data_IF_360776249198
#
_entry.id   IF_360776249198
#
_cell.length_a   1.000
_cell.length_b   1.000
_cell.length_c   1.000
_cell.angle_alpha   90.00
_cell.angle_beta   90.00
_cell.angle_gamma   90.00
#
_symmetry.space_group_name_H-M   'P 1'
#
loop_
_entity.id
_entity.type
_entity.pdbx_description
1 polymer ?
#
# COMPACT_ATOMS: atom_id res chain seq x y z
N UNK A 1 -39.97 -39.58 60.35
CA UNK A 1 -38.75 -40.81 59.65
C UNK A 1 -39.32 -40.80 58.27
N UNK A 2 -38.25 -40.29 57.39
CA UNK A 2 -38.27 -40.24 56.22
C UNK A 2 -37.60 -38.66 55.73
N UNK A 3 -36.36 -38.94 55.13
CA UNK A 3 -36.11 -39.82 54.14
C UNK A 3 -34.52 -39.35 53.48
N UNK A 4 -33.99 -40.45 53.31
CA UNK A 4 -32.27 -40.29 53.04
C UNK A 4 -31.72 -41.34 52.45
N UNK A 5 -31.87 -41.24 50.69
CA UNK A 5 -31.30 -41.71 49.60
C UNK A 5 -31.79 -42.21 48.47
N UNK A 6 -31.73 -41.34 47.60
CA UNK A 6 -31.77 -41.39 46.34
C UNK A 6 -31.01 -40.31 45.66
N UNK A 7 -29.66 -40.30 45.41
CA UNK A 7 -28.83 -39.91 44.77
C UNK A 7 -27.00 -40.23 44.00
N UNK A 8 -27.07 -41.82 44.75
CA UNK A 8 -25.76 -42.07 44.25
C UNK A 8 -25.53 -42.63 42.80
N UNK A 9 -26.74 -43.12 42.13
CA UNK A 9 -26.65 -43.64 40.83
C UNK A 9 -26.44 -42.53 39.98
N UNK A 10 -26.89 -41.03 40.11
CA UNK A 10 -26.49 -40.69 39.00
C UNK A 10 -25.38 -39.82 38.13
N UNK A 11 -24.57 -39.89 39.52
CA UNK A 11 -23.63 -39.22 39.37
C UNK A 11 -22.43 -40.32 38.64
N UNK A 12 -22.64 -41.82 38.98
CA UNK A 12 -21.82 -42.73 38.16
C UNK A 12 -21.97 -42.55 36.68
N UNK A 13 -22.90 -42.41 36.47
CA UNK A 13 -23.06 -42.59 34.83
C UNK A 13 -22.62 -41.15 33.79
N UNK A 14 -22.43 -39.69 34.86
CA UNK A 14 -21.55 -38.95 34.15
C UNK A 14 -20.12 -39.02 33.53
N UNK A 15 -19.76 -39.93 34.56
CA UNK A 15 -18.05 -39.94 34.92
C UNK A 15 -17.57 -40.94 33.62
N UNK A 16 -18.62 -41.83 33.52
CA UNK A 16 -18.33 -43.05 32.38
C UNK A 16 -18.71 -42.30 30.85
N UNK A 17 -19.40 -41.19 31.01
CA UNK A 17 -19.05 -40.55 29.46
C UNK A 17 -18.41 -39.52 29.00
N UNK A 18 -17.72 -38.90 30.30
CA UNK A 18 -16.16 -38.25 29.80
C UNK A 18 -14.70 -38.61 29.61
N UNK A 19 -14.61 -40.20 29.94
CA UNK A 19 -13.70 -41.44 29.52
C UNK A 19 -13.77 -41.48 28.14
N UNK A 20 -14.79 -41.60 27.53
CA UNK A 20 -14.69 -42.12 26.05
C UNK A 20 -14.67 -41.22 24.58
N UNK A 21 -14.31 -40.10 25.26
CA UNK A 21 -13.74 -39.16 24.30
C UNK A 21 -12.63 -39.42 23.77
N UNK A 22 -12.41 -40.29 22.65
CA UNK A 22 -10.78 -39.84 21.95
C UNK A 22 -10.36 -38.98 21.37
N UNK A 23 -9.20 -38.70 21.73
CA UNK A 23 -8.57 -37.48 21.39
C UNK A 23 -9.02 -37.63 19.02
N UNK A 24 -9.80 -36.62 19.12
CA UNK A 24 -9.92 -36.26 17.47
C UNK A 24 -8.49 -35.79 17.10
N UNK A 25 -7.48 -37.01 16.62
CA UNK A 25 -6.38 -36.54 15.76
C UNK A 25 -6.12 -35.45 14.68
N UNK A 26 -6.38 -34.13 14.77
CA UNK A 26 -5.94 -33.37 14.34
C UNK A 26 -5.22 -33.33 13.17
N UNK A 27 -5.43 -34.06 11.88
CA UNK A 27 -5.36 -34.52 10.77
C UNK A 27 -5.73 -33.12 10.10
N UNK A 28 -4.53 -32.15 9.77
CA UNK A 28 -5.20 -30.91 8.90
C UNK A 28 -5.76 -31.56 7.54
N UNK A 29 -6.98 -30.42 6.92
CA UNK A 29 -7.58 -31.40 6.02
C UNK A 29 -7.39 -30.96 4.64
N UNK A 30 -6.67 -32.25 3.53
CA UNK A 30 -5.92 -32.55 2.45
C UNK A 30 -6.23 -31.25 2.18
N UNK A 31 -5.01 -30.01 1.82
CA UNK A 31 -4.95 -29.31 1.08
C UNK A 31 -5.44 -28.97 -0.30
N UNK A 32 -6.43 -28.79 -1.27
CA UNK A 32 -6.49 -28.92 -2.27
C UNK A 32 -5.44 -28.58 -3.26
N UNK A 33 -4.68 -29.62 -4.06
CA UNK A 33 -3.71 -28.97 -5.16
C UNK A 33 -4.64 -28.28 -5.65
N UNK A 34 -4.60 -26.75 -5.43
CA UNK A 34 -4.50 -25.96 -6.72
C UNK A 34 -3.56 -26.27 -7.44
N UNK A 35 -3.85 -26.75 -8.57
CA UNK A 35 -3.05 -26.73 -9.89
C UNK A 35 -2.50 -25.19 -10.28
N UNK A 36 -1.25 -24.70 -9.62
CA UNK A 36 -0.46 -23.57 -10.31
C UNK A 36 -0.66 -23.48 -11.62
N UNK A 37 -2.24 -23.30 -12.27
CA UNK A 37 -1.78 -22.47 -13.53
C UNK A 37 -1.35 -21.17 -13.28
N UNK A 38 0.21 -21.48 -13.69
CA UNK A 38 0.94 -19.74 -13.91
C UNK A 38 0.23 -18.73 -14.44
N UNK A 39 -0.68 -18.07 -13.92
CA UNK A 39 -1.05 -17.26 -14.41
C UNK A 39 -0.29 -16.12 -15.48
N UNK A 40 -0.63 -16.87 -16.42
CA UNK A 40 0.31 -16.26 -17.97
C UNK A 40 -0.33 -14.79 -17.82
N UNK A 41 -0.08 -13.87 -17.18
CA UNK A 41 -0.73 -12.48 -17.19
C UNK A 41 -0.06 -11.90 -18.67
N UNK A 42 -1.12 -11.90 -19.51
CA UNK A 42 -0.58 -11.38 -20.46
C UNK A 42 -0.13 -10.12 -20.49
N UNK A 43 1.00 -10.17 -21.31
CA UNK A 43 1.70 -9.04 -21.88
C UNK A 43 0.85 -7.65 -21.91
N UNK A 44 -0.01 -7.54 -22.72
CA UNK A 44 -0.99 -6.87 -23.37
C UNK A 44 -1.67 -6.22 -22.67
N UNK A 45 -2.02 -6.73 -21.00
CA UNK A 45 -2.46 -5.85 -19.74
C UNK A 45 -1.46 -4.61 -19.64
N UNK A 46 -0.44 -4.24 -19.88
CA UNK A 46 1.03 -3.22 -19.83
C UNK A 46 0.68 -2.33 -21.11
N UNK A 47 0.53 -2.62 -22.32
CA UNK A 47 0.37 -1.73 -23.12
C UNK A 47 -1.02 -0.88 -24.17
N UNK A 48 -1.18 -0.30 -23.24
CA UNK A 48 -1.98 0.32 -23.96
C UNK A 48 -2.27 1.35 -25.18
N UNK A 49 -1.73 -0.42 -26.14
CA UNK A 49 -2.45 0.29 -27.18
C UNK A 49 -3.64 1.22 -27.69
N UNK A 50 -3.89 2.21 -27.72
CA UNK A 50 -4.51 3.72 -28.63
C UNK A 50 -4.62 3.08 -29.84
N UNK A 51 -5.43 2.11 -30.70
CA UNK A 51 -5.47 2.12 -31.65
C UNK A 51 -6.10 3.15 -32.03
N UNK A 52 -5.91 4.24 -32.36
CA UNK A 52 -6.57 5.89 -32.93
C UNK A 52 -7.15 5.17 -34.03
N UNK A 53 -8.29 4.55 -34.35
CA UNK A 53 -8.65 4.46 -35.79
C UNK A 53 -9.38 5.76 -36.36
N UNK A 54 -8.93 6.42 -37.41
CA UNK A 54 -9.72 7.55 -37.90
C UNK A 54 -11.04 6.73 -38.73
N UNK A 55 -12.30 8.00 -38.10
CA UNK A 55 -13.53 7.74 -39.00
C UNK A 55 -13.72 8.88 -40.05
N UNK A 56 -14.38 8.72 -41.05
CA UNK A 56 -14.68 9.44 -41.92
C UNK A 56 -16.17 9.94 -41.67
N UNK A 57 -16.42 11.14 -42.22
CA UNK A 57 -17.48 11.88 -41.50
C UNK A 57 -18.92 11.01 -42.06
N UNK A 58 -19.03 10.28 -42.38
CA UNK A 58 -19.85 8.94 -42.49
C UNK A 58 -19.71 7.87 -41.98
N UNK A 59 -19.08 7.94 -40.96
CA UNK A 59 -18.45 6.71 -39.84
C UNK A 59 -18.06 5.49 -40.39
N UNK A 60 -17.69 5.35 -41.53
CA UNK A 60 -16.75 4.25 -42.15
C UNK A 60 -15.66 3.86 -41.72
N UNK A 61 -14.85 2.73 -41.38
CA UNK A 61 -13.31 2.86 -41.19
C UNK A 61 -12.01 3.23 -42.18
N UNK A 62 -11.56 4.02 -42.32
CA UNK A 62 -10.47 4.36 -43.12
C UNK A 62 -9.41 3.43 -42.90
N UNK A 63 -8.78 3.27 -44.27
CA UNK A 63 -7.81 2.32 -44.23
C UNK A 63 -6.19 3.08 -44.10
N UNK A 64 -5.84 2.67 -43.26
CA UNK A 64 -4.15 3.70 -42.73
C UNK A 64 -3.93 4.45 -43.98
N UNK A 65 -3.53 2.88 -44.88
CA UNK A 65 -2.85 3.47 -46.16
C UNK A 65 -3.38 5.04 -47.14
N UNK A 66 -4.05 4.80 -46.89
CA UNK A 66 -5.24 5.77 -47.71
C UNK A 66 -4.64 7.53 -47.46
N UNK A 67 -4.25 7.87 -46.26
CA UNK A 67 -4.47 8.96 -45.76
C UNK A 67 -2.85 9.64 -46.42
N UNK A 68 -3.82 11.11 -47.16
CA UNK A 68 -2.17 12.05 -47.12
C UNK A 68 -1.50 12.41 -45.85
N UNK A 69 -1.78 12.19 -44.76
CA UNK A 69 -1.06 12.80 -43.63
C UNK A 69 -0.92 11.65 -42.38
N UNK A 70 -0.89 10.50 -43.31
CA UNK A 70 -0.45 9.29 -42.43
C UNK A 70 0.89 9.74 -41.32
N UNK A 71 0.88 10.02 -40.00
CA UNK A 71 1.92 10.29 -39.15
C UNK A 71 2.35 8.91 -38.59
N UNK A 72 3.03 8.14 -39.90
CA UNK A 72 4.89 7.26 -39.57
C UNK A 72 5.08 8.11 -38.22
N UNK A 73 4.75 7.85 -36.88
CA UNK A 73 5.93 7.78 -35.79
C UNK A 73 6.87 6.91 -36.66
N UNK A 74 7.84 7.55 -37.05
CA UNK A 74 9.11 6.76 -37.08
C UNK A 74 9.92 6.80 -35.96
N UNK A 75 9.97 5.57 -35.65
CA UNK A 75 10.72 5.41 -34.60
C UNK A 75 12.41 5.35 -35.52
N UNK A 76 12.92 6.33 -35.06
CA UNK A 76 14.19 6.47 -35.60
C UNK A 76 14.92 6.13 -34.40
N UNK A 77 15.50 4.42 -34.41
CA UNK A 77 17.14 4.21 -33.85
C UNK A 77 17.92 4.58 -34.05
N UNK A 78 18.13 6.30 -34.00
CA UNK A 78 19.51 6.60 -34.30
C UNK A 78 19.94 6.92 -32.55
N UNK A 79 21.14 5.80 -32.32
CA UNK A 79 21.68 5.76 -31.45
C UNK A 79 22.43 7.37 -31.37
N UNK A 80 21.87 8.61 -31.21
CA UNK A 80 22.29 10.07 -30.84
C UNK A 80 22.91 9.87 -29.84
N UNK A 81 24.48 9.96 -29.84
CA UNK A 81 25.46 9.87 -28.65
C UNK A 81 25.51 11.13 -28.36
N UNK A 82 24.64 11.81 -27.80
CA UNK A 82 24.65 12.88 -26.52
C UNK A 82 26.08 13.85 -26.54
N UNK A 83 26.38 14.82 -27.13
CA UNK A 83 27.14 15.79 -26.83
C UNK A 83 27.97 15.58 -25.45
N UNK A 84 29.11 15.27 -25.35
CA UNK A 84 29.82 15.81 -24.21
C UNK A 84 29.28 16.83 -23.57
N UNK A 85 28.41 17.54 -23.05
CA UNK A 85 27.83 18.97 -22.58
C UNK A 85 27.85 18.96 -20.98
N UNK A 86 28.38 20.02 -20.36
CA UNK A 86 29.21 20.24 -19.16
C UNK A 86 28.75 19.90 -18.54
N UNK A 87 28.87 20.31 -16.98
CA UNK A 87 28.43 19.81 -15.58
C UNK A 87 26.91 21.04 -15.66
N UNK A 88 26.84 22.08 -16.01
CA UNK A 88 24.93 22.17 -16.08
C UNK A 88 23.74 21.84 -16.83
N UNK A 89 24.62 20.81 -18.02
CA UNK A 89 23.35 19.64 -18.52
C UNK A 89 23.43 18.87 -17.38
N UNK A 90 23.52 18.50 -16.25
CA UNK A 90 23.68 17.18 -14.99
C UNK A 90 22.57 17.32 -14.42
N UNK A 91 22.73 18.97 -13.56
CA UNK A 91 21.47 19.37 -13.03
C UNK A 91 20.53 19.56 -13.43
N UNK A 92 20.45 19.75 -14.64
CA UNK A 92 19.46 19.98 -15.33
C UNK A 92 18.23 18.34 -16.01
N UNK A 93 19.49 17.45 -15.96
CA UNK A 93 19.07 16.20 -16.41
C UNK A 93 18.10 15.46 -14.78
N UNK A 94 18.95 15.49 -13.76
CA UNK A 94 18.79 15.17 -12.78
C UNK A 94 17.00 16.40 -11.85
N UNK A 95 16.91 17.68 -12.59
CA UNK A 95 15.76 18.47 -12.03
C UNK A 95 14.74 17.29 -12.55
N UNK A 96 14.99 16.99 -14.22
CA UNK A 96 13.61 16.68 -14.72
C UNK A 96 13.44 15.43 -14.78
N UNK A 97 14.76 14.35 -14.05
CA UNK A 97 13.97 13.41 -12.92
C UNK A 97 13.22 13.42 -12.44
N UNK A 98 14.07 14.15 -11.64
CA UNK A 98 13.01 14.52 -10.17
C UNK A 98 11.43 14.95 -10.26
N UNK A 99 11.29 15.52 -11.55
CA UNK A 99 9.73 16.12 -12.10
C UNK A 99 9.34 15.04 -13.04
N UNK A 100 9.79 13.95 -13.45
CA UNK A 100 9.32 12.54 -14.25
C UNK A 100 9.04 12.25 -12.83
N UNK A 101 9.96 11.44 -11.97
CA UNK A 101 9.66 10.96 -11.14
C UNK A 101 7.76 11.31 -10.02
N UNK A 102 8.04 13.12 -9.72
CA UNK A 102 6.77 13.07 -9.14
C UNK A 102 5.70 13.52 -10.36
N UNK A 103 6.21 13.41 -11.53
CA UNK A 103 4.98 13.16 -12.19
C UNK A 103 4.40 11.34 -11.78
N UNK A 104 4.96 10.76 -11.99
CA UNK A 104 4.29 9.38 -12.03
C UNK A 104 3.71 8.81 -10.92
N UNK A 105 4.19 9.44 -9.37
CA UNK A 105 3.76 9.43 -8.56
C UNK A 105 2.02 10.16 -8.50
N UNK A 106 1.86 11.17 -9.13
CA UNK A 106 1.04 11.94 -8.91
C UNK A 106 0.26 11.94 -9.75
N UNK A 107 0.25 10.63 -11.05
CA UNK A 107 -1.04 10.39 -12.23
C UNK A 107 -1.68 9.17 -11.33
N UNK A 108 -0.82 8.35 -10.63
CA UNK A 108 -0.93 7.51 -9.93
C UNK A 108 -1.95 7.26 -8.63
N UNK A 109 -1.30 8.71 -8.15
CA UNK A 109 -1.98 9.05 -6.76
C UNK A 109 -3.73 9.59 -6.90
N UNK A 110 -3.46 10.23 -7.90
CA UNK A 110 -4.71 11.50 -8.28
C UNK A 110 -5.85 10.69 -8.21
N UNK A 111 -6.88 10.97 -7.65
CA UNK A 111 -8.93 10.39 -8.10
C UNK A 111 -9.37 10.96 -8.88
N UNK A 112 -9.06 12.15 -9.51
CA UNK A 112 -9.31 13.11 -10.81
C UNK A 112 -8.97 12.69 -12.03
N UNK A 113 -9.80 12.69 -12.77
CA UNK A 113 -9.17 12.59 -14.25
C UNK A 113 -8.58 13.33 -14.73
N UNK A 114 -8.76 14.80 -14.50
CA UNK A 114 -8.22 16.03 -15.29
C UNK A 114 -6.75 15.57 -14.56
N UNK A 115 -6.68 15.94 -13.60
CA UNK A 115 -5.54 16.13 -12.78
C UNK A 115 -5.02 14.70 -13.00
N UNK A 116 -4.68 12.90 -13.15
CA UNK A 116 -4.46 12.49 -14.08
C UNK A 116 -3.81 12.68 -15.53
N UNK A 117 -4.64 12.85 -15.76
CA UNK A 117 -4.43 13.66 -17.68
C UNK A 117 -3.16 14.26 -18.02
N UNK A 118 -3.31 15.39 -16.93
CA UNK A 118 -2.46 16.45 -16.47
C UNK A 118 -1.24 15.85 -16.77
N UNK A 119 -1.09 14.87 -15.59
CA UNK A 119 0.17 14.40 -15.17
C UNK A 119 0.96 13.52 -16.13
N UNK A 120 -0.23 12.47 -16.96
CA UNK A 120 0.40 11.58 -17.88
C UNK A 120 1.34 12.52 -19.12
N UNK A 121 0.45 14.06 -19.28
CA UNK A 121 1.20 15.07 -20.00
C UNK A 121 2.85 15.41 -19.74
N UNK A 122 2.90 15.26 -18.08
CA UNK A 122 3.77 15.54 -18.08
C UNK A 122 5.00 14.61 -17.77
N UNK A 123 4.39 13.54 -17.32
CA UNK A 123 5.27 12.16 -17.85
C UNK A 123 5.82 11.86 -19.04
N UNK A 124 5.16 12.28 -20.24
CA UNK A 124 5.31 12.16 -21.24
C UNK A 124 6.75 13.44 -21.94
N UNK A 125 6.51 14.45 -21.09
CA UNK A 125 7.26 15.65 -21.67
C UNK A 125 8.37 15.26 -20.42
N UNK A 126 8.42 14.98 -19.71
CA UNK A 126 9.73 14.73 -19.02
C UNK A 126 10.33 13.25 -19.44
N UNK A 127 9.51 12.54 -19.92
CA UNK A 127 10.08 11.20 -20.19
C UNK A 127 10.78 11.44 -21.80
N UNK A 128 10.14 12.40 -22.47
CA UNK A 128 11.25 12.97 -24.16
C UNK A 128 12.18 13.59 -24.20
N UNK A 129 12.35 14.67 -22.99
CA UNK A 129 13.43 15.20 -22.50
C UNK A 129 14.67 14.43 -22.27
N UNK A 130 14.44 13.82 -20.81
CA UNK A 130 15.40 12.76 -20.72
C UNK A 130 15.67 11.57 -21.61
N UNK A 131 15.34 11.57 -22.57
CA UNK A 131 15.50 10.75 -23.64
C UNK A 131 16.16 11.44 -24.51
N UNK A 132 15.60 12.38 -25.00
CA UNK A 132 16.46 12.99 -26.28
C UNK A 132 17.84 13.80 -25.59
N UNK A 133 17.60 14.61 -24.46
CA UNK A 133 19.02 15.46 -23.76
C UNK A 133 20.19 14.69 -22.95
N UNK A 134 19.32 13.29 -22.24
CA UNK A 134 19.92 13.40 -20.62
C UNK A 134 20.44 11.78 -21.37
N UNK A 135 19.98 11.21 -22.66
CA UNK A 135 20.56 10.17 -23.03
C UNK A 135 19.97 8.86 -22.72
N UNK A 136 18.71 8.58 -22.09
CA UNK A 136 18.40 8.14 -21.38
C UNK A 136 17.41 6.88 -22.13
N UNK A 137 17.72 5.61 -22.09
CA UNK A 137 17.26 4.67 -22.64
C UNK A 137 15.45 4.57 -22.41
N UNK A 138 14.75 3.44 -23.19
CA UNK A 138 13.57 2.96 -22.57
C UNK A 138 13.56 2.37 -21.25
N UNK A 139 14.53 1.23 -20.92
CA UNK A 139 14.64 0.40 -19.53
C UNK A 139 14.63 1.45 -18.50
N UNK A 140 15.72 2.20 -18.61
CA UNK A 140 16.20 2.95 -18.01
C UNK A 140 14.88 4.14 -17.43
N UNK A 141 14.26 4.57 -18.53
CA UNK A 141 13.46 5.33 -17.96
C UNK A 141 11.54 4.31 -17.15
N UNK A 142 11.85 3.30 -17.44
CA UNK A 142 10.74 2.16 -16.84
C UNK A 142 10.93 1.90 -15.45
N UNK A 143 12.47 2.12 -15.04
CA UNK A 143 13.30 1.55 -13.92
C UNK A 143 12.81 3.10 -13.02
N UNK A 144 12.85 4.09 -13.75
CA UNK A 144 12.73 5.52 -12.87
C UNK A 144 11.88 5.28 -12.37
N UNK A 145 10.47 4.97 -13.54
CA UNK A 145 8.77 4.95 -13.10
C UNK A 145 8.74 3.70 -12.01
N UNK A 146 9.57 2.95 -11.85
CA UNK A 146 9.23 2.06 -10.81
C UNK A 146 9.80 2.00 -9.80
N UNK A 147 10.74 3.33 -9.53
CA UNK A 147 11.04 3.32 -8.63
C UNK A 147 10.76 4.40 -8.02
N UNK A 148 9.79 5.42 -8.61
CA UNK A 148 9.08 6.44 -8.29
C UNK A 148 7.72 5.48 -7.56
N UNK A 149 7.06 4.47 -8.00
CA UNK A 149 6.10 4.38 -7.81
C UNK A 149 6.03 3.25 -6.52
N UNK A 150 7.35 2.64 -5.89
CA UNK A 150 7.78 2.21 -4.74
C UNK A 150 7.70 3.13 -4.01
N UNK A 151 8.43 4.25 -4.36
CA UNK A 151 9.02 5.25 -2.89
C UNK A 151 7.30 5.63 -2.36
N UNK A 152 6.06 5.87 -3.32
CA UNK A 152 5.19 6.30 -3.47
C UNK A 152 4.30 5.16 -2.66
N UNK A 153 4.19 3.98 -2.83
CA UNK A 153 3.91 3.02 -2.52
C UNK A 153 4.24 2.71 -0.79
N UNK A 154 5.96 2.94 -0.32
CA UNK A 154 6.54 3.12 0.24
C UNK A 154 5.98 4.29 1.48
N UNK A 155 5.79 5.33 0.97
CA UNK A 155 4.79 6.87 1.84
C UNK A 155 3.39 5.90 2.24
N UNK A 156 2.85 5.77 1.23
CA UNK A 156 1.55 5.37 1.62
C UNK A 156 1.27 4.14 2.85
N UNK A 157 2.37 3.31 2.41
CA UNK A 157 2.44 2.37 3.76
C UNK A 157 2.90 3.04 5.15
N UNK A 158 3.19 4.53 5.36
CA UNK A 158 4.02 4.85 6.51
C UNK A 158 2.54 5.79 6.74
N UNK A 159 1.98 6.07 5.80
CA UNK A 159 0.88 7.17 6.32
C UNK A 159 -0.53 5.65 6.74
N UNK A 160 -0.69 5.08 6.04
CA UNK A 160 -1.26 3.72 6.67
C UNK A 160 -1.03 3.37 7.96
N UNK A 161 -0.02 2.72 8.60
CA UNK A 161 0.78 2.60 9.67
C UNK A 161 0.66 3.87 10.92
N UNK A 162 1.30 5.07 10.40
CA UNK A 162 0.08 6.34 11.21
C UNK A 162 -1.34 6.49 11.46
N UNK A 163 -2.26 6.42 10.31
CA UNK A 163 -3.34 6.36 10.55
C UNK A 163 -3.76 5.26 11.51
N UNK A 164 -3.46 3.68 11.48
CA UNK A 164 -3.81 2.54 12.32
C UNK A 164 -3.15 3.00 14.07
N UNK A 165 -2.11 3.68 13.77
CA UNK A 165 -1.67 4.39 15.08
C UNK A 165 -2.87 5.14 15.65
N UNK A 166 -2.90 6.28 15.12
CA UNK A 166 -4.08 6.98 15.31
C UNK A 166 -5.29 6.31 16.08
N UNK A 167 -6.00 5.48 15.21
CA UNK A 167 -6.64 4.70 15.61
C UNK A 167 -6.58 4.21 16.89
N UNK A 168 -5.87 2.85 16.72
CA UNK A 168 -5.49 2.40 18.38
C UNK A 168 -5.40 3.65 19.14
N UNK A 169 -4.72 4.33 18.96
CA UNK A 169 -4.53 5.61 20.33
C UNK A 169 -5.93 6.10 20.86
N UNK A 170 -7.05 6.41 20.05
CA UNK A 170 -8.06 7.16 19.95
C UNK A 170 -8.97 6.12 20.67
N UNK A 171 -8.44 4.75 20.00
CA UNK A 171 -9.84 3.72 21.00
C UNK A 171 -8.83 3.14 22.43
N UNK A 172 -7.83 3.55 22.98
CA UNK A 172 -7.24 3.37 24.00
C UNK A 172 -7.81 4.85 24.87
N UNK A 173 -7.84 5.84 24.50
CA UNK A 173 -7.28 6.92 25.08
C UNK A 173 -9.11 7.58 25.10
N UNK A 174 -9.74 7.32 24.10
CA UNK A 174 -10.58 7.92 23.69
C UNK A 174 -12.29 8.00 23.89
N UNK A 175 -11.63 6.31 24.94
CA UNK A 175 -13.82 5.63 25.30
C UNK A 175 -14.37 6.23 23.97
N UNK A 176 -16.06 5.61 24.62
CA UNK A 176 -16.88 5.50 23.80
C UNK A 176 -17.31 7.32 23.15
N UNK A 177 -16.58 8.08 23.21
CA UNK A 177 -17.36 9.53 22.77
C UNK A 177 -16.99 10.01 21.63
N UNK A 178 -15.58 9.41 21.12
CA UNK A 178 -14.79 10.36 20.39
C UNK A 178 -15.31 9.50 18.60
N UNK A 179 -16.35 9.35 18.64
CA UNK A 179 -17.19 8.65 17.14
C UNK A 179 -16.87 9.27 15.91
N UNK A 180 -16.46 11.30 16.35
CA UNK A 180 -16.38 12.02 15.12
C UNK A 180 -14.68 11.14 14.21
N UNK A 181 -13.96 11.54 15.67
CA UNK A 181 -12.21 11.29 15.17
C UNK A 181 -12.51 9.88 14.24
N UNK A 182 -12.50 8.89 14.95
CA UNK A 182 -12.99 7.67 14.10
C UNK A 182 -13.23 7.58 13.12
N UNK A 183 -14.43 8.29 12.71
CA UNK A 183 -14.98 8.61 11.48
C UNK A 183 -13.98 8.82 10.18
N UNK A 184 -13.20 10.10 10.80
CA UNK A 184 -11.89 11.02 9.66
C UNK A 184 -11.54 9.79 9.82
N UNK A 185 -10.27 9.04 10.60
CA UNK A 185 -9.36 7.75 10.55
C UNK A 185 -9.76 7.03 9.57
N UNK A 186 -11.34 6.19 9.68
CA UNK A 186 -11.92 6.00 8.69
C UNK A 186 -11.82 5.79 7.27
N UNK A 187 -12.18 7.13 7.05
CA UNK A 187 -12.00 7.72 5.30
C UNK A 187 -10.83 8.10 5.37
N UNK A 188 -9.41 8.29 6.21
CA UNK A 188 -8.47 8.38 5.76
C UNK A 188 -7.91 6.81 5.71
N UNK A 189 -8.52 5.60 6.26
CA UNK A 189 -8.28 4.36 5.69
C UNK A 189 -8.56 4.15 4.40
N UNK A 190 -9.77 4.41 4.08
CA UNK A 190 -10.23 4.38 2.87
C UNK A 190 -9.67 4.67 1.40
N UNK A 191 -9.10 6.14 2.32
CA UNK A 191 -8.24 6.73 0.53
C UNK A 191 -7.23 6.13 1.05
N UNK A 192 -6.50 5.74 1.75
CA UNK A 192 -5.23 5.27 1.44
C UNK A 192 -4.52 3.66 0.58
N UNK A 193 -6.20 2.80 0.99
CA UNK A 193 -6.55 1.42 0.75
C UNK A 193 -6.57 1.70 -0.51
N UNK A 194 -7.72 2.82 -0.97
CA UNK A 194 -8.03 2.87 -2.82
C UNK A 194 -6.59 3.32 -3.29
N UNK A 195 -5.83 4.07 -2.85
CA UNK A 195 -4.34 4.23 -3.57
C UNK A 195 -3.98 3.39 -3.40
N UNK A 196 -3.35 2.58 -2.35
CA UNK A 196 -3.02 0.85 -2.45
C UNK A 196 -3.42 0.26 -3.29
N UNK A 197 -4.61 -0.02 -3.92
CA UNK A 197 -5.14 -0.54 -5.09
C UNK A 197 -4.92 -0.37 -6.30
N UNK A 198 -4.83 1.43 -6.28
CA UNK A 198 -4.33 1.88 -7.56
C UNK A 198 -2.74 1.64 -8.02
N UNK A 199 -1.98 1.11 -7.22
CA UNK A 199 -0.38 1.08 -6.82
C UNK A 199 -0.87 -0.40 -7.38
N UNK A 200 -1.45 -1.37 -7.64
CA UNK A 200 -1.30 -2.62 -7.95
C UNK A 200 -1.06 -3.16 -6.41
N UNK A 201 -1.07 -3.17 -5.38
CA UNK A 201 -0.93 -3.29 -3.82
C UNK A 201 -2.17 -3.34 -3.00
N UNK A 202 -3.54 -4.07 -3.42
CA UNK A 202 -4.55 -3.72 -2.41
C UNK A 202 -4.29 -4.34 -1.28
N UNK A 203 -4.09 -3.38 0.26
CA UNK A 203 -4.48 -3.96 1.48
C UNK A 203 -5.59 -4.84 2.25
N UNK A 204 -5.01 -5.73 2.75
CA UNK A 204 -6.09 -6.60 2.52
C UNK A 204 -6.50 -6.69 4.52
N UNK A 205 -8.14 -6.98 4.73
CA UNK A 205 -7.96 -6.52 5.95
C UNK A 205 -7.11 -7.44 7.06
N UNK A 206 -6.40 -8.52 6.80
CA UNK A 206 -5.16 -8.84 7.80
C UNK A 206 -4.43 -7.92 7.72
N UNK A 207 -3.84 -7.15 7.04
CA UNK A 207 -2.36 -6.65 6.45
C UNK A 207 -3.10 -5.18 7.47
N UNK A 208 -4.44 -4.80 7.96
CA UNK A 208 -4.85 -4.17 8.81
C UNK A 208 -4.69 -4.55 9.77
N UNK A 209 -5.05 -5.38 10.57
CA UNK A 209 -5.02 -5.82 11.57
C UNK A 209 -3.64 -6.18 12.28
N UNK A 210 -2.26 -6.63 11.49
CA UNK A 210 -1.18 -6.64 11.70
C UNK A 210 -0.45 -5.36 11.92
N UNK A 211 -0.86 -4.28 11.12
CA UNK A 211 -0.61 -3.02 11.58
C UNK A 211 -0.69 -2.43 13.30
N UNK A 212 -2.55 -2.64 12.82
CA UNK A 212 -2.87 -2.60 14.43
C UNK A 212 -2.43 -3.05 15.39
N UNK A 213 -2.05 -4.27 15.61
CA UNK A 213 -1.26 -4.95 16.31
C UNK A 213 0.10 -4.29 16.86
N UNK A 214 0.95 -4.15 16.19
CA UNK A 214 2.24 -3.84 15.44
C UNK A 214 2.14 -2.03 16.53
N UNK A 215 1.02 -1.65 16.03
CA UNK A 215 0.94 0.16 16.49
C UNK A 215 0.71 -0.69 18.04
N UNK A 216 -0.53 -1.12 18.16
CA UNK A 216 -0.51 -1.53 19.95
C UNK A 216 0.50 -2.20 20.60
N UNK A 217 1.68 -3.15 20.07
CA UNK A 217 2.36 -3.30 21.25
C UNK A 217 3.49 -2.22 21.15
N UNK A 218 3.55 -1.18 20.32
CA UNK A 218 4.44 0.02 20.04
C UNK A 218 4.21 0.78 20.97
N UNK A 219 3.23 1.56 21.19
CA UNK A 219 2.18 2.07 22.27
C UNK A 219 2.31 1.61 23.34
N UNK A 220 2.13 0.19 23.73
CA UNK A 220 2.32 -0.82 24.96
C UNK A 220 3.29 -0.87 25.64
N UNK A 221 4.73 -0.86 24.71
CA UNK A 221 6.08 -0.56 25.06
C UNK A 221 6.50 1.12 25.18
N UNK A 222 6.00 1.82 24.62
CA UNK A 222 6.03 3.50 25.31
C UNK A 222 5.62 3.89 26.96
N UNK A 223 4.27 3.31 26.73
CA UNK A 223 3.14 3.49 28.32
C UNK A 223 4.52 2.81 29.60
N UNK A 224 5.25 1.65 28.83
CA UNK A 224 5.90 0.94 30.14
C UNK A 224 7.04 1.94 30.27
N UNK A 225 7.54 2.34 29.42
CA UNK A 225 8.95 3.28 29.46
C UNK A 225 8.26 4.43 30.38
N UNK A 226 6.93 5.24 30.20
CA UNK A 226 6.89 5.91 31.01
C UNK A 226 6.36 5.97 32.25
N UNK A 227 5.91 4.54 32.59
CA UNK A 227 5.96 4.08 33.88
C UNK A 227 6.82 4.08 34.69
N UNK A 228 8.30 3.86 34.12
CA UNK A 228 9.38 3.74 34.52
C UNK A 228 9.62 5.51 34.83
N UNK A 229 10.05 5.78 33.61
CA UNK A 229 10.15 7.19 33.84
C UNK A 229 9.47 7.84 35.50
N UNK A 230 7.87 8.33 35.25
CA UNK A 230 7.02 8.66 36.50
C UNK A 230 7.20 7.72 37.53
N UNK A 231 7.66 6.85 37.93
CA UNK A 231 8.36 6.13 38.87
C UNK A 231 9.53 6.66 39.59
N UNK A 232 10.37 6.37 38.62
CA UNK A 232 12.13 7.31 39.05
C UNK A 232 11.73 9.01 39.17
N UNK A 233 10.96 9.65 38.44
CA UNK A 233 10.82 11.49 38.73
C UNK A 233 9.85 11.03 40.14
N UNK A 234 9.00 10.14 40.71
CA UNK A 234 8.24 10.26 42.13
C UNK A 234 8.96 10.15 43.18
N UNK A 235 10.51 8.93 42.79
CA UNK A 235 10.79 8.39 43.64
C UNK A 235 12.16 9.75 43.79
N UNK A 236 13.01 10.51 42.94
CA UNK A 236 13.78 11.74 43.18
C UNK A 236 13.01 12.74 44.13
N UNK A 237 11.52 13.24 43.79
CA UNK A 237 10.70 14.03 44.47
C UNK A 237 10.57 14.01 46.05
N UNK A 238 9.87 12.60 46.36
CA UNK A 238 10.21 11.85 47.44
C UNK A 238 11.82 12.43 48.18
N UNK A 239 12.88 11.51 47.60
CA UNK A 239 14.59 12.02 48.49
C UNK A 239 14.67 13.47 48.65
N UNK A 240 14.17 14.14 47.35
CA UNK A 240 14.31 15.80 47.99
C UNK A 240 13.14 16.22 48.80
N UNK A 241 12.15 15.94 48.97
CA UNK A 241 10.98 16.19 50.21
C UNK A 241 11.63 15.91 51.35
N UNK A 242 12.50 14.63 51.49
CA UNK A 242 12.32 14.14 52.85
C UNK A 242 14.16 14.03 53.54
N UNK A 243 14.63 15.97 52.54
CA UNK A 243 15.62 15.79 52.84
C UNK A 243 16.82 14.97 52.96
N UNK A 244 17.11 14.04 52.12
CA UNK A 244 18.13 13.02 51.68
C UNK A 244 19.20 13.75 50.42
N UNK A 245 19.53 14.63 50.38
CA UNK A 245 20.32 14.95 49.10
C UNK A 245 21.89 14.98 50.08
#
# INVERSE_FOLDING_TARGET
MAECGLNSQAKANECARLAQRQPLQNQPPPRPEKKVEESKIDPDIFTDRVEIKGFDEEGGVLDPASLPYATSVVYVTQSVRAPKLGLALQDKVEKWKEAYKKACQQLRGSPNLMISLYHAAKVAYYGSRLFMEGGFSFPELQDLRREALSELYGQNKQLSAENERNYVLVRIMGGKKKKGELRVIAEIRNQLTLQAKRLGKPYSELDIHEMQLEQANAILAKFKEEIVNLKTQKELLEAYAYGKA
#
